data_IF_320310321283
#
_entry.id   IF_320310321283
#
_cell.length_a   1.000
_cell.length_b   1.000
_cell.length_c   1.000
_cell.angle_alpha   90.00
_cell.angle_beta   90.00
_cell.angle_gamma   90.00
#
_symmetry.space_group_name_H-M   'P 1'
#
loop_
_entity.id
_entity.type
_entity.pdbx_description
1 polymer ?
#
# COMPACT_ATOMS: atom_id res chain seq x y z
N UNK A 1 -19.44 10.55 -5.58
CA UNK A 1 -18.71 11.16 -6.77
C UNK A 1 -19.04 12.30 -6.46
N UNK A 2 -17.54 13.57 -6.56
CA UNK A 2 -18.40 14.96 -7.26
C UNK A 2 -18.44 14.75 -8.39
N UNK A 3 -20.01 15.57 -8.32
CA UNK A 3 -20.33 16.16 -9.74
C UNK A 3 -19.76 16.80 -10.77
N UNK A 4 -19.49 16.34 -12.20
CA UNK A 4 -18.79 16.38 -13.09
C UNK A 4 -19.73 16.48 -14.26
N UNK A 5 -19.45 17.97 -15.68
CA UNK A 5 -19.96 18.42 -16.24
C UNK A 5 -20.61 16.75 -16.87
N UNK A 6 -19.76 15.84 -17.64
CA UNK A 6 -20.07 15.15 -18.37
C UNK A 6 -21.28 13.42 -17.39
N UNK A 7 -21.21 13.93 -16.12
CA UNK A 7 -22.31 13.51 -15.74
C UNK A 7 -24.02 13.49 -15.70
N UNK A 8 -24.09 15.16 -16.35
CA UNK A 8 -24.77 15.94 -16.85
C UNK A 8 -25.77 15.57 -17.92
N UNK A 9 -25.15 14.76 -18.91
CA UNK A 9 -25.44 14.22 -20.69
C UNK A 9 -25.91 12.73 -20.51
N UNK A 10 -26.43 12.14 -21.02
CA UNK A 10 -26.12 10.86 -21.35
C UNK A 10 -24.58 10.31 -22.13
N UNK A 11 -24.24 9.27 -20.96
CA UNK A 11 -22.92 8.40 -21.04
C UNK A 11 -22.76 6.86 -21.06
N UNK A 12 -21.76 6.92 -22.19
CA UNK A 12 -21.67 5.28 -21.70
C UNK A 12 -19.77 5.23 -22.17
N UNK A 13 -19.59 3.86 -22.11
CA UNK A 13 -18.26 3.98 -22.35
C UNK A 13 -17.71 4.06 -23.22
N UNK A 14 -18.20 4.48 -24.32
CA UNK A 14 -17.71 4.93 -25.70
C UNK A 14 -17.33 6.85 -25.62
N UNK A 15 -18.30 7.08 -25.19
CA UNK A 15 -18.79 8.70 -24.73
C UNK A 15 -17.39 8.92 -23.49
N UNK A 16 -17.16 7.82 -22.47
CA UNK A 16 -16.15 8.08 -21.47
C UNK A 16 -14.74 8.35 -22.13
N UNK A 17 -14.51 7.00 -23.03
CA UNK A 17 -13.48 6.97 -23.71
C UNK A 17 -12.61 8.01 -24.25
N UNK A 18 -13.36 8.50 -25.21
CA UNK A 18 -13.51 9.78 -26.01
C UNK A 18 -13.03 10.83 -25.40
N UNK A 19 -14.35 11.25 -24.82
CA UNK A 19 -14.21 12.98 -24.18
C UNK A 19 -13.66 12.84 -22.86
N UNK A 20 -13.10 11.59 -22.47
CA UNK A 20 -12.83 12.16 -20.61
C UNK A 20 -11.38 11.32 -20.25
N UNK A 21 -11.42 10.05 -20.56
CA UNK A 21 -10.14 9.13 -20.20
C UNK A 21 -9.19 9.10 -21.75
N UNK A 22 -9.41 9.11 -22.50
CA UNK A 22 -8.27 9.60 -24.03
C UNK A 22 -7.16 10.47 -23.53
N UNK A 23 -8.22 11.94 -23.87
CA UNK A 23 -7.77 13.09 -23.25
C UNK A 23 -6.65 13.55 -22.04
N UNK A 24 -7.28 12.75 -21.09
CA UNK A 24 -6.69 12.73 -20.09
C UNK A 24 -5.54 11.95 -19.13
N UNK A 25 -5.31 10.73 -19.88
CA UNK A 25 -4.50 9.75 -19.17
C UNK A 25 -4.54 8.34 -19.95
N UNK A 26 -5.38 7.80 -20.75
CA UNK A 26 -5.66 6.75 -21.66
C UNK A 26 -5.00 6.77 -23.14
N UNK A 27 -4.01 7.69 -23.29
CA UNK A 27 -3.64 8.26 -24.56
C UNK A 27 -1.96 7.94 -23.77
N UNK A 28 -1.45 7.69 -22.64
CA UNK A 28 -0.35 6.86 -22.25
C UNK A 28 -0.66 5.79 -22.66
N UNK A 29 -1.22 4.83 -22.22
CA UNK A 29 -1.69 3.32 -22.39
C UNK A 29 -1.86 3.25 -24.23
N UNK A 30 -2.38 3.94 -24.80
CA UNK A 30 -2.78 3.34 -26.31
C UNK A 30 -1.70 3.83 -27.11
N UNK A 31 -0.62 4.50 -26.64
CA UNK A 31 0.49 5.09 -27.45
C UNK A 31 1.85 4.56 -27.03
N UNK A 32 1.64 3.82 -26.14
CA UNK A 32 2.67 2.77 -25.43
C UNK A 32 3.81 4.08 -24.58
N UNK A 33 3.26 5.06 -24.30
CA UNK A 33 4.76 6.22 -23.71
C UNK A 33 4.88 6.02 -22.58
N UNK A 34 4.32 5.24 -21.26
CA UNK A 34 4.66 4.79 -20.31
C UNK A 34 3.62 3.63 -19.64
N UNK A 35 3.97 2.75 -18.65
CA UNK A 35 3.36 1.85 -17.33
C UNK A 35 1.82 2.90 -16.90
N UNK A 36 0.47 2.33 -17.49
CA UNK A 36 0.06 3.13 -16.36
C UNK A 36 -0.81 2.29 -15.36
N UNK A 37 -0.75 2.99 -14.54
CA UNK A 37 -1.41 2.14 -12.69
C UNK A 37 -2.77 3.22 -12.79
N UNK A 38 -4.02 2.88 -12.57
CA UNK A 38 -5.04 3.53 -12.05
C UNK A 38 -4.91 3.41 -10.62
N UNK A 39 -4.37 4.43 -9.72
CA UNK A 39 -3.98 4.93 -8.75
C UNK A 39 -5.17 4.52 -7.84
N UNK A 40 -6.28 5.00 -8.08
CA UNK A 40 -7.95 4.72 -7.34
C UNK A 40 -9.25 4.92 -8.21
N UNK A 41 -10.18 3.92 -7.95
CA UNK A 41 -11.03 4.21 -8.38
C UNK A 41 -12.21 3.17 -7.71
N UNK A 42 -13.37 3.58 -7.66
CA UNK A 42 -14.32 3.00 -6.70
C UNK A 42 -15.41 4.13 -6.58
N UNK A 43 -16.40 3.59 -5.94
CA UNK A 43 -17.82 4.36 -5.34
C UNK A 43 -18.73 3.26 -4.55
N UNK A 44 -20.19 4.31 -4.41
CA UNK A 44 -21.07 3.13 -3.55
C UNK A 44 -21.98 2.75 -5.12
N UNK A 45 -22.23 1.46 -4.98
CA UNK A 45 -23.15 0.52 -5.68
C UNK A 45 -24.82 0.61 -5.58
N UNK A 46 -25.71 0.80 -6.15
CA UNK A 46 -26.99 1.13 -5.75
C UNK A 46 -27.31 2.32 -5.54
N UNK A 47 -26.91 3.24 -5.65
CA UNK A 47 -27.16 4.39 -4.81
C UNK A 47 -27.70 5.69 -6.07
N UNK A 48 -26.42 5.63 -7.20
CA UNK A 48 -26.98 6.38 -8.13
C UNK A 48 -26.60 5.65 -9.18
N UNK A 49 -27.35 5.49 -10.56
CA UNK A 49 -27.73 4.68 -11.60
C UNK A 49 -26.03 5.10 -12.57
N UNK A 50 -25.88 6.50 -12.65
CA UNK A 50 -24.63 7.43 -13.23
C UNK A 50 -23.45 6.72 -12.56
N UNK A 51 -23.15 6.53 -11.43
CA UNK A 51 -22.04 6.10 -10.31
C UNK A 51 -21.99 4.91 -11.08
N UNK A 52 -23.28 3.73 -10.77
CA UNK A 52 -22.69 2.52 -10.88
C UNK A 52 -22.44 2.68 -12.67
N UNK A 53 -23.15 3.25 -13.78
CA UNK A 53 -22.90 3.16 -14.69
C UNK A 53 -21.36 3.56 -15.19
N UNK A 54 -20.37 4.60 -14.39
CA UNK A 54 -20.03 4.78 -14.57
C UNK A 54 -18.55 3.80 -14.33
N UNK A 55 -18.74 3.18 -13.45
CA UNK A 55 -17.92 2.12 -12.35
C UNK A 55 -17.62 1.20 -13.47
N UNK A 56 -18.97 0.85 -13.54
CA UNK A 56 -19.03 -0.56 -14.64
C UNK A 56 -18.30 -0.04 -16.13
N UNK A 57 -18.24 1.17 -16.57
CA UNK A 57 -17.62 1.59 -17.42
C UNK A 57 -16.11 1.57 -17.67
N UNK A 58 -15.50 1.95 -16.65
CA UNK A 58 -14.13 2.01 -16.12
C UNK A 58 -13.59 0.83 -15.76
N UNK A 59 -14.85 0.07 -15.49
CA UNK A 59 -14.16 -1.77 -15.09
C UNK A 59 -14.07 -2.51 -16.34
N UNK A 60 -14.68 -2.27 -17.37
CA UNK A 60 -14.95 -2.60 -18.61
C UNK A 60 -13.82 -2.31 -19.61
N UNK A 61 -13.15 -1.03 -19.42
CA UNK A 61 -11.89 -0.56 -19.33
C UNK A 61 -10.91 -1.11 -19.37
N UNK A 62 -10.67 -1.82 -17.76
CA UNK A 62 -9.46 -1.91 -17.11
C UNK A 62 -9.68 -3.73 -17.58
N UNK A 63 -10.93 -3.96 -17.67
CA UNK A 63 -10.77 -5.89 -17.88
C UNK A 63 -10.13 -5.89 -19.63
N UNK A 64 -10.41 -4.95 -20.40
CA UNK A 64 -10.53 -4.58 -22.01
C UNK A 64 -8.84 -4.40 -22.53
N UNK A 65 -8.32 -3.49 -21.54
CA UNK A 65 -7.07 -3.37 -22.12
C UNK A 65 -5.66 -3.50 -20.97
N UNK A 66 -5.99 -4.62 -20.10
CA UNK A 66 -5.59 -5.51 -19.17
C UNK A 66 -4.64 -3.99 -18.31
N UNK A 67 -5.63 -3.30 -17.60
CA UNK A 67 -4.50 -1.76 -17.26
C UNK A 67 -4.61 -2.35 -15.76
N UNK A 68 -3.07 -1.75 -15.47
CA UNK A 68 -3.01 -1.41 -13.65
C UNK A 68 -3.84 -0.94 -13.32
N UNK A 69 -4.75 -1.58 -11.51
CA UNK A 69 -4.96 -0.79 -10.94
C UNK A 69 -5.02 -0.95 -9.37
N UNK A 70 -5.39 -0.10 -8.55
CA UNK A 70 -5.42 0.05 -7.26
C UNK A 70 -7.45 0.42 -7.08
N UNK A 71 -8.59 -0.43 -6.60
CA UNK A 71 -9.48 -0.18 -6.02
C UNK A 71 -9.55 0.17 -4.94
N UNK A 72 -10.28 1.71 -4.75
CA UNK A 72 -10.42 2.29 -3.56
C UNK A 72 -12.29 1.97 -3.04
N UNK A 73 -11.95 1.39 -2.14
CA UNK A 73 -11.38 0.40 -0.79
C UNK A 73 -11.55 -0.20 -0.42
N UNK A 74 -10.35 -1.01 0.40
CA UNK A 74 -11.22 -1.95 0.94
C UNK A 74 -11.81 -1.95 2.20
N UNK A 75 -11.76 -0.55 3.04
CA UNK A 75 -12.32 -0.35 4.26
C UNK A 75 -13.78 0.56 3.79
N UNK A 76 -14.70 0.22 5.11
CA UNK A 76 -16.29 0.64 4.81
C UNK A 76 -16.32 1.95 5.00
N UNK A 77 -15.00 3.12 5.57
CA UNK A 77 -15.39 4.07 6.27
C UNK A 77 -14.94 5.11 5.21
N UNK A 78 -14.82 4.66 4.15
CA UNK A 78 -14.24 6.02 3.20
C UNK A 78 -16.24 6.27 2.87
N UNK A 79 -16.30 7.67 3.45
CA UNK A 79 -17.31 8.23 3.19
C UNK A 79 -18.36 8.44 2.31
N UNK A 80 -17.51 8.91 0.96
CA UNK A 80 -18.43 9.01 -0.58
C UNK A 80 -18.21 7.80 -0.83
N UNK A 81 -17.73 6.53 -0.82
CA UNK A 81 -17.26 5.30 -1.95
C UNK A 81 -17.91 4.50 -0.88
N UNK A 82 -17.95 4.25 0.55
CA UNK A 82 -17.64 3.17 1.35
C UNK A 82 -16.84 1.91 0.63
N UNK A 83 -16.44 0.94 1.08
CA UNK A 83 -15.26 -0.04 0.94
C UNK A 83 -15.98 -1.55 -0.13
N UNK A 84 -14.85 -2.30 -0.09
CA UNK A 84 -15.53 -3.64 -0.58
C UNK A 84 -15.95 -4.59 0.30
N UNK A 85 -15.47 -4.06 2.34
CA UNK A 85 -16.37 -4.59 3.27
C UNK A 85 -17.18 -3.84 3.77
N UNK A 86 -18.36 -4.32 4.25
CA UNK A 86 -19.42 -3.76 5.50
C UNK A 86 -18.87 -3.01 6.36
N UNK A 87 -19.91 -1.99 7.00
CA UNK A 87 -19.74 -0.90 8.43
C UNK A 87 -19.34 -1.99 9.25
N UNK A 88 -19.53 -3.34 9.40
CA UNK A 88 -19.06 -4.53 9.87
C UNK A 88 -17.61 -4.82 10.45
N UNK A 89 -16.72 -4.47 9.41
CA UNK A 89 -15.12 -4.88 9.24
C UNK A 89 -14.90 -5.94 8.71
N UNK A 90 -16.40 -6.71 8.37
CA UNK A 90 -16.04 -8.22 8.26
C UNK A 90 -16.69 -8.80 6.99
N UNK A 91 -17.38 -8.56 6.58
CA UNK A 91 -18.54 -8.97 5.48
C UNK A 91 -18.23 -8.44 4.23
N UNK A 92 -18.36 -9.11 3.06
CA UNK A 92 -18.01 -8.58 1.92
C UNK A 92 -19.15 -7.89 1.50
N UNK A 93 -19.30 -6.61 0.88
CA UNK A 93 -20.05 -6.45 -0.14
C UNK A 93 -20.08 -6.98 -1.82
N UNK A 94 -20.52 -7.84 -1.80
CA UNK A 94 -20.55 -8.80 -2.81
C UNK A 94 -21.46 -8.56 -3.83
N UNK A 95 -21.95 -7.59 -3.93
CA UNK A 95 -22.59 -6.53 -5.27
C UNK A 95 -21.07 -6.15 -5.80
N UNK A 96 -20.77 -5.19 -4.94
CA UNK A 96 -19.40 -4.63 -5.16
C UNK A 96 -18.27 -5.07 -5.69
N UNK A 97 -18.13 -6.18 -4.55
CA UNK A 97 -16.64 -7.41 -5.12
C UNK A 97 -17.50 -7.93 -6.78
N UNK A 98 -18.33 -8.11 -6.99
CA UNK A 98 -18.85 -8.81 -8.24
C UNK A 98 -18.56 -7.46 -9.46
N UNK A 99 -19.08 -6.46 -8.82
CA UNK A 99 -18.89 -6.00 -10.28
C UNK A 99 -16.87 -5.66 -10.20
N UNK A 100 -15.89 -5.84 -9.09
CA UNK A 100 -15.06 -5.45 -9.35
C UNK A 100 -14.21 -6.51 -10.18
N UNK A 101 -14.81 -8.04 -9.69
CA UNK A 101 -13.63 -8.93 -10.18
C UNK A 101 -13.75 -9.71 -11.44
N UNK A 102 -14.12 -8.88 -12.50
CA UNK A 102 -14.16 -8.85 -13.94
C UNK A 102 -12.42 -7.83 -14.13
N UNK A 103 -12.22 -7.32 -13.49
CA UNK A 103 -11.16 -5.96 -13.56
C UNK A 103 -10.07 -7.00 -13.03
N UNK A 104 -9.94 -7.78 -11.55
CA UNK A 104 -8.84 -8.35 -11.38
C UNK A 104 -8.21 -9.68 -12.58
N UNK A 105 -7.01 -9.62 -13.20
CA UNK A 105 -6.62 -10.44 -13.87
C UNK A 105 -6.50 -12.09 -13.88
N UNK A 106 -7.36 -12.52 -14.49
CA UNK A 106 -7.41 -13.75 -14.71
C UNK A 106 -6.60 -14.42 -15.44
N UNK A 107 -6.40 -15.68 -15.56
CA UNK A 107 -5.56 -16.55 -16.56
C UNK A 107 -6.06 -18.18 -15.84
N UNK A 108 -6.73 -18.76 -17.53
CA UNK A 108 -7.38 -20.33 -17.07
C UNK A 108 -7.99 -20.34 -15.91
N UNK A 109 -8.86 -19.50 -15.07
CA UNK A 109 -9.65 -19.45 -13.88
C UNK A 109 -8.97 -19.10 -12.65
N UNK A 110 -7.46 -18.77 -12.81
CA UNK A 110 -6.99 -18.34 -11.73
C UNK A 110 -6.21 -16.92 -11.59
N UNK A 111 -6.23 -16.03 -10.53
CA UNK A 111 -6.03 -14.63 -10.44
C UNK A 111 -4.70 -14.25 -10.20
N UNK A 112 -4.48 -13.64 -11.35
CA UNK A 112 -2.68 -13.27 -11.53
C UNK A 112 -2.43 -12.47 -10.45
N UNK A 113 -1.24 -12.31 -9.57
CA UNK A 113 -0.36 -11.59 -9.00
C UNK A 113 -0.13 -10.77 -9.59
N UNK A 114 0.73 -9.50 -8.95
CA UNK A 114 1.74 -8.48 -9.45
C UNK A 114 3.30 -9.12 -9.22
N UNK A 115 3.31 -10.46 -8.42
CA UNK A 115 4.47 -10.39 -8.03
C UNK A 115 5.15 -11.41 -9.12
N UNK A 116 6.36 -11.16 -9.52
CA UNK A 116 6.74 -12.51 -10.39
C UNK A 116 6.96 -13.36 -9.90
N UNK A 117 7.18 -13.90 -8.64
CA UNK A 117 7.50 -15.20 -8.18
C UNK A 117 6.89 -15.90 -7.11
N UNK A 118 5.89 -15.15 -6.42
CA UNK A 118 4.54 -15.89 -5.23
C UNK A 118 3.49 -15.15 -6.18
N UNK A 119 2.43 -16.63 -5.63
CA UNK A 119 1.25 -16.89 -6.73
C UNK A 119 0.45 -16.07 -5.02
N UNK A 120 -0.85 -15.53 -6.44
CA UNK A 120 -1.44 -14.69 -4.88
C UNK A 120 -1.81 -15.98 -4.50
N UNK A 121 -2.35 -15.50 -2.97
CA UNK A 121 -2.49 -16.33 -1.69
C UNK A 121 -1.77 -17.46 -1.43
N UNK A 122 -0.08 -17.11 -2.15
CA UNK A 122 0.86 -17.61 -1.17
C UNK A 122 1.17 -19.33 -2.25
N UNK A 123 2.78 -19.47 -1.51
CA UNK A 123 2.93 -21.13 -1.64
C UNK A 123 1.90 -22.00 -1.70
N UNK A 124 1.53 -22.53 -2.83
CA UNK A 124 0.63 -23.87 -2.77
C UNK A 124 -1.03 -23.14 -2.84
N UNK A 125 -0.96 -21.88 -3.41
CA UNK A 125 -2.35 -21.58 -3.22
C UNK A 125 -3.08 -22.18 -5.14
N UNK A 126 -4.26 -22.53 -4.78
CA UNK A 126 -5.08 -22.67 -5.74
C UNK A 126 -6.17 -22.07 -6.82
N UNK A 127 -6.24 -20.82 -5.75
CA UNK A 127 -7.10 -19.79 -6.56
C UNK A 127 -6.09 -18.95 -7.51
N UNK A 128 -4.96 -18.80 -7.83
CA UNK A 128 -3.73 -17.57 -7.59
C UNK A 128 -2.45 -17.91 -8.25
N UNK A 129 -2.14 -17.34 -9.53
CA UNK A 129 -0.46 -17.45 -9.86
C UNK A 129 0.24 -16.18 -10.00
N UNK A 130 1.70 -16.60 -10.15
CA UNK A 130 2.76 -15.77 -10.43
C UNK A 130 2.05 -14.67 -11.62
N UNK A 131 2.99 -13.95 -11.88
CA UNK A 131 3.29 -12.86 -13.32
C UNK A 131 4.25 -13.79 -13.92
N UNK A 132 5.13 -13.91 -13.28
CA UNK A 132 6.25 -15.36 -13.81
C UNK A 132 5.60 -16.40 -14.90
N UNK A 133 4.80 -17.15 -14.05
CA UNK A 133 3.85 -18.38 -14.16
C UNK A 133 3.10 -17.94 -15.61
N UNK A 134 2.15 -16.65 -15.45
CA UNK A 134 1.50 -16.13 -16.75
C UNK A 134 1.68 -16.12 -17.98
N UNK A 135 3.32 -15.72 -17.73
CA UNK A 135 4.39 -15.28 -19.26
C UNK A 135 4.91 -16.38 -19.27
N UNK A 136 5.03 -17.29 -18.73
CA UNK A 136 5.50 -18.91 -19.32
C UNK A 136 7.21 -19.02 -18.77
N UNK A 137 7.52 -17.86 -17.83
CA UNK A 137 8.85 -17.98 -16.96
C UNK A 137 8.69 -19.44 -15.83
N UNK A 138 9.47 -19.72 -16.38
CA UNK A 138 9.88 -21.24 -15.32
C UNK A 138 9.68 -20.35 -13.58
N UNK A 139 8.68 -20.83 -12.86
CA UNK A 139 8.73 -20.68 -11.56
C UNK A 139 10.13 -20.79 -11.26
N UNK A 140 10.79 -20.27 -10.85
CA UNK A 140 11.96 -20.18 -9.86
C UNK A 140 11.24 -21.11 -8.70
N UNK A 141 11.53 -22.13 -8.60
CA UNK A 141 10.99 -22.64 -7.21
C UNK A 141 11.42 -22.00 -5.70
N UNK A 142 10.09 -21.58 -5.37
CA UNK A 142 10.33 -20.64 -4.44
C UNK A 142 11.12 -21.25 -3.25
N UNK A 143 12.13 -21.35 -3.03
CA UNK A 143 13.40 -21.45 -1.96
C UNK A 143 12.42 -20.37 -0.84
N UNK A 144 10.64 -20.58 -0.01
CA UNK A 144 10.68 -20.59 1.36
C UNK A 144 11.91 -20.40 2.02
N UNK A 145 12.19 -19.44 1.99
CA UNK A 145 13.39 -19.16 3.32
C UNK A 145 12.30 -19.82 4.66
N UNK A 146 12.68 -21.23 5.06
CA UNK A 146 12.41 -21.71 6.19
C UNK A 146 12.79 -20.72 6.75
N UNK A 147 12.20 -20.18 8.60
CA UNK A 147 12.62 -19.44 9.28
C UNK A 147 13.44 -20.70 9.56
N UNK A 148 14.62 -21.09 9.30
CA UNK A 148 15.83 -21.41 10.20
C UNK A 148 16.24 -20.08 11.10
N UNK A 149 15.74 -20.33 12.07
CA UNK A 149 16.36 -19.59 13.78
C UNK A 149 17.66 -19.81 13.21
N UNK A 150 18.74 -18.48 12.54
CA UNK A 150 19.57 -18.76 12.24
C UNK A 150 20.67 -19.36 13.35
N UNK A 151 21.07 -20.78 13.08
CA UNK A 151 22.49 -21.40 13.92
C UNK A 151 23.39 -20.27 13.82
N UNK A 152 23.53 -20.08 14.81
CA UNK A 152 24.68 -18.63 14.89
C UNK A 152 26.00 -19.36 15.11
N UNK A 153 26.31 -18.78 13.69
CA UNK A 153 28.01 -19.04 13.30
C UNK A 153 28.32 -17.72 14.72
N UNK A 154 29.99 -17.91 15.22
CA UNK A 154 30.38 -17.05 16.16
C UNK A 154 30.70 -16.19 15.26
N UNK A 155 30.20 -15.25 14.90
CA UNK A 155 30.53 -13.81 14.51
C UNK A 155 31.32 -13.33 15.66
N UNK A 156 31.91 -12.54 15.88
CA UNK A 156 32.92 -12.13 16.56
C UNK A 156 31.79 -10.44 16.43
N UNK A 157 31.50 -10.12 17.66
CA UNK A 157 30.64 -9.18 17.78
C UNK A 157 30.92 -7.74 18.07
N UNK A 158 30.76 -7.40 16.64
CA UNK A 158 30.46 -5.35 16.81
C UNK A 158 29.73 -4.91 17.86
N UNK A 159 30.25 -4.18 18.43
CA UNK A 159 29.54 -3.78 20.03
C UNK A 159 28.34 -2.99 19.53
N UNK A 160 27.30 -3.27 20.52
CA UNK A 160 25.72 -2.94 19.72
C UNK A 160 25.58 -2.02 21.03
N UNK A 161 25.35 -0.67 21.09
CA UNK A 161 25.00 -0.40 22.12
C UNK A 161 24.00 -0.51 23.38
N UNK A 162 24.38 -1.03 24.39
CA UNK A 162 23.51 -1.58 25.01
C UNK A 162 22.27 -0.50 25.84
N UNK A 163 21.19 -0.11 24.86
CA UNK A 163 20.36 0.65 25.47
C UNK A 163 19.30 0.33 26.38
N UNK A 164 19.40 0.91 28.01
CA UNK A 164 18.78 0.83 29.11
C UNK A 164 17.75 0.50 28.97
N UNK A 165 17.17 -0.32 29.92
CA UNK A 165 15.24 -0.74 29.97
C UNK A 165 14.56 0.84 29.97
N UNK A 166 13.73 0.71 29.60
CA UNK A 166 12.57 2.01 29.59
C UNK A 166 12.98 2.97 27.92
N UNK A 167 13.07 2.43 27.24
CA UNK A 167 13.40 3.05 25.61
C UNK A 167 12.49 1.96 24.28
N UNK A 168 11.81 2.62 24.11
CA UNK A 168 11.26 1.96 22.80
C UNK A 168 12.10 1.46 21.74
N UNK A 169 12.11 0.51 20.59
CA UNK A 169 12.75 0.10 19.95
C UNK A 169 12.30 0.77 18.50
N UNK A 170 13.15 1.22 17.56
CA UNK A 170 12.65 1.47 15.73
C UNK A 170 13.45 0.87 14.85
N UNK A 171 12.75 0.67 13.60
CA UNK A 171 13.59 0.17 12.72
C UNK A 171 13.10 1.47 11.17
N UNK A 172 13.92 1.31 10.57
CA UNK A 172 13.36 2.00 9.43
C UNK A 172 13.87 1.19 8.41
N UNK A 173 12.72 1.33 7.77
CA UNK A 173 12.74 1.19 5.81
C UNK A 173 12.73 1.93 4.89
N UNK A 174 13.14 2.32 3.40
CA UNK A 174 12.22 2.61 2.26
C UNK A 174 11.34 1.70 1.81
N UNK A 175 9.80 1.83 1.56
CA UNK A 175 8.74 1.32 1.11
C UNK A 175 8.77 1.82 -0.45
N UNK A 176 9.41 2.70 -0.95
CA UNK A 176 9.65 3.66 -2.28
C UNK A 176 10.22 4.33 -2.45
N UNK A 177 11.02 4.66 -3.61
CA UNK A 177 12.05 5.44 -4.10
C UNK A 177 11.69 5.84 -5.35
N UNK A 178 11.89 7.12 -5.78
CA UNK A 178 12.46 8.07 -6.55
C UNK A 178 13.35 9.18 -7.15
N UNK A 179 13.60 9.46 -8.44
CA UNK A 179 14.98 10.17 -8.56
C UNK A 179 15.38 11.37 -7.44
N UNK A 180 13.59 11.98 -6.98
CA UNK A 180 14.25 13.66 -5.93
C UNK A 180 13.78 12.77 -4.68
N UNK A 181 13.35 11.85 -4.15
CA UNK A 181 12.72 11.48 -3.09
C UNK A 181 12.70 10.31 -2.60
N UNK A 182 11.82 9.66 -1.16
CA UNK A 182 11.36 8.44 -1.24
C UNK A 182 10.23 8.51 0.45
N UNK A 183 9.52 7.28 -0.04
CA UNK A 183 8.50 6.91 1.16
C UNK A 183 9.31 6.16 2.24
N UNK A 184 9.41 6.77 3.30
CA UNK A 184 9.84 5.79 4.75
C UNK A 184 9.08 5.06 5.53
N UNK A 185 8.78 4.11 5.90
CA UNK A 185 8.32 3.23 7.22
C UNK A 185 9.32 2.85 8.43
N UNK A 186 8.82 3.88 9.61
CA UNK A 186 9.36 3.52 10.79
C UNK A 186 8.22 2.42 11.26
N UNK A 187 9.18 1.60 12.09
CA UNK A 187 8.22 0.55 13.28
C UNK A 187 8.78 0.79 14.30
N UNK A 188 8.03 1.07 15.38
CA UNK A 188 7.96 1.10 16.53
C UNK A 188 7.93 -0.32 17.63
N UNK A 189 8.45 -0.11 18.16
CA UNK A 189 8.19 -1.62 18.94
C UNK A 189 8.64 -1.45 20.60
N UNK A 190 7.86 -1.86 21.44
CA UNK A 190 7.76 -2.17 22.61
C UNK A 190 8.55 -3.08 23.39
N UNK A 191 9.66 -3.18 23.68
CA UNK A 191 10.53 -4.57 23.79
C UNK A 191 10.47 -5.21 25.55
N UNK A 192 10.13 -3.94 26.06
CA UNK A 192 9.56 -3.92 27.71
C UNK A 192 8.81 -5.02 27.71
N UNK A 193 8.58 -5.11 29.12
CA UNK A 193 7.72 -6.05 30.17
C UNK A 193 6.19 -5.75 30.45
N UNK A 194 6.39 -4.37 30.27
CA UNK A 194 5.14 -3.38 30.95
C UNK A 194 4.82 -2.38 29.45
N UNK A 195 3.50 -2.08 29.71
CA UNK A 195 2.63 -1.44 28.48
C UNK A 195 3.44 0.34 28.82
N UNK A 196 3.65 0.66 27.34
CA UNK A 196 3.96 2.08 27.44
C UNK A 196 2.53 3.11 26.84
N UNK A 197 2.73 4.09 27.16
CA UNK A 197 1.39 4.90 26.61
C UNK A 197 1.90 6.24 25.55
N UNK A 198 2.95 6.30 25.41
CA UNK A 198 3.84 6.78 23.96
C UNK A 198 4.83 6.58 23.64
N UNK A 199 4.83 7.44 22.42
CA UNK A 199 6.85 6.79 22.32
C UNK A 199 6.82 8.68 21.02
N UNK A 200 8.48 8.56 21.07
CA UNK A 200 8.74 9.68 20.08
C UNK A 200 10.33 8.59 19.84
N UNK A 201 10.38 8.88 18.27
CA UNK A 201 11.53 8.77 18.05
C UNK A 201 12.36 10.03 16.78
N UNK A 202 13.83 9.75 17.44
CA UNK A 202 14.76 10.83 16.53
C UNK A 202 15.07 10.34 15.21
N UNK A 203 15.54 10.54 13.86
CA UNK A 203 16.05 10.23 12.73
C UNK A 203 17.23 11.22 12.17
N UNK A 204 17.94 11.03 12.33
CA UNK A 204 19.10 11.49 11.37
C UNK A 204 19.19 11.31 10.02
N UNK A 205 18.45 12.17 9.13
CA UNK A 205 18.44 12.39 7.94
C UNK A 205 19.83 12.54 7.25
N UNK A 206 20.26 12.42 6.01
CA UNK A 206 20.82 12.91 5.24
C UNK A 206 20.92 14.00 4.62
N UNK A 207 22.05 14.45 4.60
CA UNK A 207 22.37 16.48 3.84
C UNK A 207 21.46 16.40 2.76
N UNK A 208 20.98 17.63 3.00
CA UNK A 208 20.07 17.84 1.85
C UNK A 208 18.33 17.01 1.76
N UNK A 209 18.22 16.44 2.82
CA UNK A 209 17.14 15.69 3.03
C UNK A 209 16.02 16.53 3.61
N UNK A 210 14.75 16.66 3.27
CA UNK A 210 13.55 17.44 3.69
C UNK A 210 12.44 16.37 3.95
N UNK A 211 11.84 16.25 5.09
CA UNK A 211 10.50 15.27 5.14
C UNK A 211 9.14 16.40 5.26
N UNK A 212 8.44 16.07 4.11
CA UNK A 212 7.07 16.75 3.65
C UNK A 212 6.10 16.32 4.07
N UNK A 213 6.14 15.32 4.41
CA UNK A 213 4.71 14.49 4.92
C UNK A 213 5.13 13.91 5.70
N UNK A 214 4.46 13.59 6.70
CA UNK A 214 4.35 12.21 7.77
C UNK A 214 3.02 12.21 7.95
N UNK A 215 2.67 10.26 8.51
CA UNK A 215 1.25 10.11 8.79
C UNK A 215 1.34 9.10 10.40
N UNK A 216 0.27 8.95 10.56
CA UNK A 216 0.30 8.15 11.90
C UNK A 216 1.67 8.88 12.97
N UNK A 217 1.75 9.50 12.84
CA UNK A 217 2.55 10.43 13.88
C UNK A 217 2.54 11.78 13.88
N UNK A 218 2.83 12.61 15.10
CA UNK A 218 3.42 14.41 14.80
C UNK A 218 4.66 14.39 14.83
N UNK A 219 5.55 15.39 13.93
CA UNK A 219 6.49 15.61 13.84
C UNK A 219 7.11 16.86 14.29
N UNK A 220 7.93 17.32 14.98
CA UNK A 220 9.19 18.19 15.18
C UNK A 220 9.86 18.01 15.01
N UNK A 221 10.73 19.17 13.90
CA UNK A 221 12.12 18.22 13.21
C UNK A 221 12.16 17.57 12.85
N UNK A 222 13.24 16.93 13.48
CA UNK A 222 14.35 15.11 13.54
C UNK A 222 13.43 14.55 14.34
N UNK A 223 12.31 14.76 14.95
CA UNK A 223 11.68 13.55 15.91
C UNK A 223 9.96 13.65 15.43
N UNK A 224 9.76 12.11 15.52
CA UNK A 224 8.28 11.66 15.36
C UNK A 224 7.33 11.14 16.94
N UNK A 225 6.75 11.90 16.82
CA UNK A 225 6.20 11.30 18.26
C UNK A 225 4.39 10.24 17.63
N UNK A 226 4.27 10.03 18.30
CA UNK A 226 3.11 9.34 18.44
C UNK A 226 1.52 10.13 18.03
N UNK A 227 1.07 9.62 16.76
CA UNK A 227 -0.40 9.88 17.08
C UNK A 227 -1.68 9.58 18.34
N UNK A 228 -2.57 10.54 18.16
CA UNK A 228 -3.59 9.98 19.76
C UNK A 228 -3.90 8.48 19.72
N UNK A 229 -4.25 8.11 18.74
CA UNK A 229 -4.16 6.89 18.79
C UNK A 229 -3.71 5.48 19.06
N UNK A 230 -1.92 5.76 18.44
CA UNK A 230 -1.09 4.78 17.98
C UNK A 230 -0.15 4.99 19.45
N UNK A 231 -0.34 5.51 20.68
CA UNK A 231 0.37 5.87 21.50
C UNK A 231 0.92 4.64 22.49
N UNK A 232 0.03 4.08 22.79
CA UNK A 232 0.05 3.00 23.43
C UNK A 232 -0.18 1.57 23.33
N UNK A 233 1.14 0.92 23.40
CA UNK A 233 2.03 -0.35 23.12
C UNK A 233 1.94 -1.11 24.13
N UNK A 234 1.75 -2.64 24.37
CA UNK A 234 1.64 -3.49 25.39
C UNK A 234 3.26 -4.26 25.05
N UNK A 235 3.33 -4.66 26.41
CA UNK A 235 4.74 -5.73 25.78
C UNK A 235 4.83 -5.85 24.46
N UNK A 236 6.02 -6.65 23.73
CA UNK A 236 6.06 -7.06 22.57
C UNK A 236 5.19 -6.14 21.69
N UNK A 237 4.49 -5.40 22.04
CA UNK A 237 3.53 -4.52 20.98
C UNK A 237 4.22 -3.50 19.78
N UNK A 238 3.65 -3.59 18.74
CA UNK A 238 4.20 -2.36 17.44
C UNK A 238 3.32 -1.51 17.05
N UNK A 239 3.59 -0.54 16.52
CA UNK A 239 2.97 0.65 15.60
C UNK A 239 3.53 1.15 14.10
N UNK A 240 3.45 1.06 13.46
CA UNK A 240 4.00 2.12 12.04
C UNK A 240 4.21 3.29 12.28
N UNK A 241 4.84 4.62 11.58
CA UNK A 241 4.40 5.48 11.58
C UNK A 241 5.07 5.70 9.77
N UNK A 242 4.79 6.83 9.34
CA UNK A 242 5.52 7.00 7.81
C UNK A 242 5.81 8.44 7.45
N UNK A 243 6.44 8.63 6.41
CA UNK A 243 6.48 9.98 5.58
C UNK A 243 7.28 9.65 4.21
N UNK A 244 7.29 10.99 3.76
CA UNK A 244 7.72 11.12 2.69
C UNK A 244 8.44 12.14 2.45
N UNK A 245 9.63 12.09 2.10
CA UNK A 245 10.62 13.00 1.80
C UNK A 245 11.18 13.07 0.81
N UNK A 246 12.01 14.25 0.40
CA UNK A 246 12.68 14.85 -0.90
C UNK A 246 14.34 15.25 -0.52
N UNK A 247 14.77 15.30 -1.65
CA UNK A 247 16.38 15.57 -2.05
C UNK A 247 17.43 14.56 -1.14
N UNK A 248 18.39 14.63 -1.56
CA UNK A 248 19.62 14.20 -1.02
C UNK A 248 20.31 12.70 -1.53
N UNK A 249 20.82 12.04 -1.58
CA UNK A 249 21.02 10.48 -1.26
C UNK A 249 22.02 9.94 0.10
N UNK A 250 21.38 9.14 0.75
CA UNK A 250 22.10 8.57 1.93
C UNK A 250 21.78 7.85 2.55
N UNK A 251 21.31 7.32 3.78
CA UNK A 251 20.86 6.32 4.97
C UNK A 251 20.02 7.50 5.83
N UNK A 252 18.49 6.94 6.12
CA UNK A 252 18.42 7.68 7.34
C UNK A 252 18.55 6.20 8.30
N UNK A 253 18.92 6.97 9.36
CA UNK A 253 19.34 6.53 10.88
C UNK A 253 18.68 7.12 11.44
N UNK A 254 17.95 5.96 12.61
CA UNK A 254 17.45 6.05 14.18
C UNK A 254 18.39 6.52 14.75
N UNK A 255 18.65 7.44 15.33
CA UNK A 255 19.22 8.10 16.25
C UNK A 255 18.61 7.58 17.71
N UNK A 256 17.26 7.43 18.28
CA UNK A 256 17.13 7.54 19.08
C UNK A 256 15.10 7.29 19.40
N UNK A 257 14.78 6.20 20.01
CA UNK A 257 13.48 5.65 20.39
C UNK A 257 13.27 5.96 21.96
N UNK A 258 12.25 6.93 22.14
CA UNK A 258 11.98 7.11 23.56
C UNK A 258 10.54 6.66 23.97
N UNK A 259 10.43 5.48 25.03
CA UNK A 259 9.20 5.47 25.47
C UNK A 259 8.38 6.42 26.50
N UNK A 260 7.16 6.77 26.95
CA UNK A 260 6.86 8.02 27.69
C UNK A 260 5.60 7.17 28.32
#
# INVERSE_FOLDING_TARGET
>A
MFDQPWFQKPFDKASLTADVWRPNWFFIHEQGIAPLLIGEWGGRLGQDERQDRWMTALRDLIAEHKLHQTFWVLNPNSGDTGGLLRDDWKTWDEQKYALLKPALWQHNGKFVSLDHQVPLGGVGSTTGISLGSRYGGSDPTPTSPTPTLPTATPTTASPTPSQPAGTCAATFRATSTWPTGFQGEVTVTNPGTSAIRGWSVSMTLPQGVVVNNVWNGVRSENTVSNAPYNGTLAPSGSTTYGFVAEGGTGPVIISACTAR
#
